data_IF_531444859890
#
_entry.id   IF_531444859890
#
_cell.length_a   1.000
_cell.length_b   1.000
_cell.length_c   1.000
_cell.angle_alpha   90.00
_cell.angle_beta   90.00
_cell.angle_gamma   90.00
#
_symmetry.space_group_name_H-M   'P 1'
#
loop_
_entity.id
_entity.type
_entity.pdbx_description
1 polymer ?
#
# COMPACT_ATOMS: atom_id res chain seq x y z
N UNK A 1 -6.05 -27.17 -13.55
CA UNK A 1 -5.86 -26.85 -12.75
C UNK A 1 -6.41 -27.33 -11.36
N UNK A 2 -6.06 -27.13 -10.17
CA UNK A 2 -6.82 -27.65 -9.08
C UNK A 2 -7.49 -25.81 -8.68
N UNK A 3 -8.55 -25.77 -8.18
CA UNK A 3 -8.81 -24.85 -7.35
C UNK A 3 -8.32 -24.08 -6.62
N UNK A 4 -7.64 -24.74 -6.49
CA UNK A 4 -6.84 -24.13 -5.57
C UNK A 4 -5.11 -23.04 -5.79
N UNK A 5 -5.10 -23.76 -7.20
CA UNK A 5 -3.82 -23.02 -7.98
C UNK A 5 -4.22 -21.58 -8.52
N UNK A 6 -5.45 -20.97 -8.57
CA UNK A 6 -5.30 -19.28 -8.59
C UNK A 6 -6.26 -18.68 -8.21
N UNK A 7 -6.07 -17.33 -8.39
CA UNK A 7 -7.06 -16.49 -7.95
C UNK A 7 -7.91 -15.73 -8.98
N UNK A 8 -9.13 -15.24 -8.95
CA UNK A 8 -9.77 -14.55 -9.85
C UNK A 8 -8.82 -13.28 -10.38
N UNK A 9 -9.52 -13.05 -11.25
CA UNK A 9 -8.64 -11.93 -12.03
C UNK A 9 -9.58 -10.61 -11.51
N UNK A 10 -9.15 -9.21 -10.89
CA UNK A 10 -9.57 -8.06 -10.75
C UNK A 10 -10.14 -7.33 -11.98
N UNK A 11 -10.33 -8.19 -13.30
CA UNK A 11 -10.34 -7.55 -14.32
C UNK A 11 -12.01 -8.46 -14.92
N UNK A 12 -12.31 -9.55 -14.16
CA UNK A 12 -13.34 -10.78 -14.51
C UNK A 12 -14.20 -9.87 -14.77
N UNK A 13 -15.38 -9.18 -14.48
CA UNK A 13 -16.69 -8.83 -14.33
C UNK A 13 -16.32 -7.98 -15.25
N UNK A 14 -15.17 -6.60 -15.16
CA UNK A 14 -15.14 -5.90 -16.40
C UNK A 14 -15.19 -6.49 -17.97
N UNK A 15 -14.26 -7.63 -17.89
CA UNK A 15 -14.23 -8.18 -19.34
C UNK A 15 -15.43 -8.96 -19.68
N UNK A 16 -16.24 -9.79 -18.93
CA UNK A 16 -17.29 -10.13 -19.16
C UNK A 16 -18.44 -8.96 -19.79
N UNK A 17 -18.55 -7.64 -18.81
CA UNK A 17 -19.00 -6.45 -19.42
C UNK A 17 -18.78 -6.11 -20.57
N UNK A 18 -17.78 -6.13 -20.96
CA UNK A 18 -17.19 -5.33 -21.99
C UNK A 18 -17.64 -6.59 -23.42
N UNK A 19 -17.67 -7.73 -23.25
CA UNK A 19 -17.72 -8.72 -24.02
C UNK A 19 -19.95 -8.31 -24.48
N UNK A 20 -20.24 -7.73 -23.44
CA UNK A 20 -21.63 -7.72 -23.52
C UNK A 20 -22.19 -6.14 -24.58
N UNK A 21 -20.60 -5.28 -24.68
CA UNK A 21 -20.43 -4.95 -26.22
C UNK A 21 -20.40 -5.54 -27.50
N UNK A 22 -20.98 -4.75 -28.29
CA UNK A 22 -20.99 -4.94 -29.87
C UNK A 22 -19.88 -3.83 -30.31
N UNK A 23 -18.59 -3.77 -28.92
CA UNK A 23 -17.84 -2.57 -29.44
C UNK A 23 -16.40 -2.87 -29.52
N UNK A 24 -15.46 -2.04 -29.83
CA UNK A 24 -14.30 -2.40 -30.46
C UNK A 24 -12.93 -1.90 -28.87
N UNK A 25 -13.62 -2.06 -27.86
CA UNK A 25 -13.11 -1.90 -26.86
C UNK A 25 -11.84 -3.22 -26.49
N UNK A 26 -12.87 -4.04 -26.66
CA UNK A 26 -11.32 -5.55 -26.73
C UNK A 26 -10.35 -5.71 -27.45
N UNK A 27 -10.53 -4.42 -29.20
CA UNK A 27 -9.64 -4.56 -30.07
C UNK A 27 -8.47 -3.60 -29.91
N UNK A 28 -9.33 -2.71 -28.71
CA UNK A 28 -7.80 -1.95 -28.44
C UNK A 28 -6.58 -2.37 -27.64
N UNK A 29 -5.49 -2.78 -28.78
CA UNK A 29 -4.50 -3.16 -28.40
C UNK A 29 -3.53 -2.84 -27.15
N UNK A 30 -3.49 -1.60 -26.63
CA UNK A 30 -3.12 -0.70 -25.42
C UNK A 30 -3.42 -1.36 -24.12
N UNK A 31 -5.23 -1.55 -24.45
CA UNK A 31 -5.97 -1.44 -23.40
C UNK A 31 -5.76 -3.47 -23.39
N UNK A 32 -5.62 -4.00 -23.60
CA UNK A 32 -5.23 -5.43 -23.66
C UNK A 32 -3.51 -5.62 -23.39
N UNK A 33 -2.90 -5.12 -23.79
CA UNK A 33 -1.27 -5.01 -23.49
C UNK A 33 -1.44 -4.71 -21.85
N UNK A 34 -1.70 -3.53 -21.61
CA UNK A 34 -2.13 -3.33 -19.88
C UNK A 34 -2.81 -4.17 -19.14
N UNK A 35 -3.83 -5.17 -19.50
CA UNK A 35 -4.19 -6.00 -18.98
C UNK A 35 -3.72 -7.27 -18.43
N UNK A 36 -3.02 -7.70 -19.41
CA UNK A 36 -1.58 -8.87 -19.59
C UNK A 36 -0.47 -8.18 -18.80
N UNK A 37 -0.02 -6.88 -18.75
CA UNK A 37 0.91 -6.88 -17.99
C UNK A 37 0.72 -6.40 -16.45
N UNK A 38 -0.72 -5.98 -16.37
CA UNK A 38 -1.22 -6.29 -15.08
C UNK A 38 -0.84 -7.60 -14.09
N UNK A 39 -0.95 -8.46 -15.06
CA UNK A 39 -1.68 -9.89 -14.14
C UNK A 39 0.06 -10.66 -14.46
N UNK A 40 0.94 -9.94 -15.33
CA UNK A 40 2.41 -10.12 -15.19
C UNK A 40 3.19 -9.61 -14.30
N UNK A 41 2.72 -8.77 -13.76
CA UNK A 41 3.62 -7.69 -12.64
C UNK A 41 2.92 -8.51 -11.43
N UNK A 42 1.91 -8.51 -11.53
CA UNK A 42 1.05 -9.22 -10.01
C UNK A 42 1.38 -10.50 -9.46
N UNK A 43 1.68 -11.40 -10.54
CA UNK A 43 2.41 -12.93 -10.56
C UNK A 43 3.94 -12.84 -10.24
N UNK A 44 4.58 -11.62 -10.71
CA UNK A 44 6.23 -11.23 -10.13
C UNK A 44 5.70 -10.84 -8.90
N UNK A 45 4.99 -10.54 -8.65
CA UNK A 45 5.00 -9.69 -7.26
C UNK A 45 4.82 -11.29 -6.32
N UNK A 46 3.56 -11.58 -6.36
CA UNK A 46 3.07 -12.55 -5.89
C UNK A 46 4.77 -13.50 -5.27
N UNK A 47 5.09 -14.01 -6.91
CA UNK A 47 6.29 -14.96 -6.67
C UNK A 47 7.45 -14.37 -6.01
N UNK A 48 8.09 -13.75 -5.65
CA UNK A 48 9.33 -12.41 -5.38
C UNK A 48 8.58 -12.74 -3.70
N UNK A 49 7.36 -12.47 -3.16
CA UNK A 49 6.58 -12.58 -1.88
C UNK A 49 6.82 -14.23 -1.34
N UNK A 50 6.15 -15.03 -2.48
CA UNK A 50 6.37 -16.57 -1.89
C UNK A 50 7.55 -16.85 -1.53
N UNK A 51 8.29 -16.25 -2.32
CA UNK A 51 10.16 -16.82 -2.49
C UNK A 51 10.39 -15.92 -0.95
N UNK A 52 10.27 -14.94 -0.73
CA UNK A 52 10.42 -13.99 0.71
C UNK A 52 9.96 -15.41 1.93
N UNK A 53 9.17 -15.44 1.34
CA UNK A 53 8.21 -15.99 2.81
C UNK A 53 8.82 -17.82 2.96
N UNK A 54 9.68 -18.21 1.69
CA UNK A 54 9.83 -19.93 2.17
C UNK A 54 11.56 -19.94 2.08
N UNK A 55 12.01 -18.62 2.11
CA UNK A 55 13.93 -18.68 1.92
C UNK A 55 14.18 -18.19 3.25
N UNK A 56 14.40 -19.44 3.76
CA UNK A 56 15.60 -18.21 5.53
C UNK A 56 16.67 -18.35 4.96
N UNK A 57 17.47 -17.86 6.02
CA UNK A 57 18.73 -17.80 6.08
C UNK A 57 19.48 -18.90 5.82
N UNK A 58 19.42 -19.80 5.88
CA UNK A 58 19.85 -21.34 5.86
C UNK A 58 19.10 -21.97 4.59
N UNK A 59 18.61 -21.79 4.05
CA UNK A 59 17.92 -21.87 2.47
C UNK A 59 18.26 -21.42 1.57
N UNK A 60 18.77 -20.21 1.70
CA UNK A 60 19.26 -18.96 0.74
C UNK A 60 20.42 -18.70 0.29
N UNK A 61 20.80 -19.53 -0.92
CA UNK A 61 21.96 -19.07 -1.00
C UNK A 61 22.25 -17.77 -1.61
N UNK A 62 21.73 -16.71 -0.83
CA UNK A 62 21.74 -15.22 -0.67
C UNK A 62 22.19 -14.54 0.57
N UNK A 63 22.14 -15.32 1.68
CA UNK A 63 22.94 -15.27 2.59
C UNK A 63 24.53 -14.57 2.51
N UNK A 64 25.19 -15.24 1.55
CA UNK A 64 26.31 -14.55 1.34
C UNK A 64 26.30 -13.20 -0.12
N UNK A 65 25.15 -12.56 0.00
CA UNK A 65 24.80 -11.49 -1.52
C UNK A 65 23.74 -10.84 -0.58
N UNK A 66 24.33 -9.34 0.27
CA UNK A 66 24.19 -8.12 0.59
C UNK A 66 23.07 -7.37 -0.55
N UNK A 67 24.01 -7.71 -1.71
CA UNK A 67 23.53 -7.41 -2.82
C UNK A 67 22.50 -7.71 -3.83
N UNK A 68 22.09 -8.80 -3.50
CA UNK A 68 20.89 -9.25 -4.45
C UNK A 68 19.62 -9.33 -3.26
N UNK A 69 20.08 -9.45 -2.11
CA UNK A 69 18.78 -9.27 -1.08
C UNK A 69 17.98 -7.56 -1.31
N UNK A 70 19.03 -6.83 -1.37
CA UNK A 70 18.49 -5.62 -1.52
C UNK A 70 17.93 -5.13 -3.27
N UNK A 71 18.37 -6.02 -4.02
CA UNK A 71 17.84 -5.86 -5.04
C UNK A 71 16.35 -6.34 -5.15
N UNK A 72 15.99 -7.88 -4.31
CA UNK A 72 14.66 -8.61 -4.53
C UNK A 72 13.70 -7.51 -3.85
N UNK A 73 14.29 -6.51 -2.40
CA UNK A 73 13.06 -5.52 -1.21
C UNK A 73 13.28 -4.92 -2.87
N UNK A 74 13.78 -4.04 -3.67
CA UNK A 74 13.71 -2.74 -4.38
C UNK A 74 12.42 -3.21 -5.47
N UNK A 75 12.79 -4.44 -5.83
CA UNK A 75 11.53 -5.44 -6.93
C UNK A 75 10.67 -5.60 -6.26
N UNK A 76 10.50 -5.94 -5.06
CA UNK A 76 8.67 -6.02 -4.92
C UNK A 76 8.29 -4.63 -4.52
N UNK A 77 9.60 -3.26 -4.08
CA UNK A 77 8.49 -1.61 -4.26
C UNK A 77 8.66 -1.41 -5.68
N UNK A 78 9.25 -1.87 -7.01
CA UNK A 78 8.70 -1.27 -8.19
C UNK A 78 7.29 -2.11 -8.46
N UNK A 79 7.55 -2.97 -8.28
CA UNK A 79 6.16 -4.17 -8.85
C UNK A 79 5.12 -3.28 -7.81
N UNK A 80 4.76 -3.66 -6.51
CA UNK A 80 3.49 -3.13 -6.45
C UNK A 80 3.16 -1.67 -6.67
N UNK A 81 4.56 -0.32 -7.34
CA UNK A 81 3.74 1.03 -7.97
C UNK A 81 3.62 0.72 -8.99
N UNK A 82 4.38 -0.41 -9.86
CA UNK A 82 3.81 -0.95 -11.37
C UNK A 82 2.19 -1.06 -11.28
N UNK A 83 2.03 -1.78 -10.79
CA UNK A 83 0.79 -2.94 -10.74
C UNK A 83 -0.28 -1.22 -10.36
N UNK A 84 -0.43 -0.54 -9.00
CA UNK A 84 -0.95 0.48 -9.27
C UNK A 84 -0.97 1.63 -10.07
N UNK A 85 -0.13 1.53 -10.66
CA UNK A 85 -0.04 2.45 -12.36
C UNK A 85 -0.51 1.47 -13.25
N UNK A 86 -0.46 0.40 -13.53
CA UNK A 86 -1.37 -0.18 -14.34
C UNK A 86 -2.86 0.06 -14.39
N UNK A 87 -3.38 -0.41 -13.07
CA UNK A 87 -4.71 -0.59 -13.00
C UNK A 87 -5.31 1.38 -13.14
N UNK A 88 -4.61 2.35 -13.13
CA UNK A 88 -5.08 3.12 -13.14
C UNK A 88 -5.49 3.93 -14.87
N UNK A 89 -4.15 3.25 -15.40
CA UNK A 89 -4.03 3.43 -16.99
C UNK A 89 -5.17 2.67 -17.59
N UNK A 90 -5.26 1.28 -17.26
CA UNK A 90 -6.74 0.42 -17.09
C UNK A 90 -8.15 1.64 -17.25
N UNK A 91 -8.14 2.33 -16.20
CA UNK A 91 -9.45 2.74 -15.73
C UNK A 91 -9.66 3.81 -16.50
N UNK A 92 -8.60 4.65 -16.36
CA UNK A 92 -8.43 5.78 -17.27
C UNK A 92 -9.08 5.74 -18.93
N UNK A 93 -8.28 4.74 -19.41
CA UNK A 93 -9.64 4.01 -21.36
C UNK A 93 -10.48 3.53 -20.83
N UNK A 94 -10.45 3.01 -19.91
CA UNK A 94 -11.88 2.36 -19.52
C UNK A 94 -13.47 3.44 -19.72
N UNK A 95 -12.99 4.66 -18.87
CA UNK A 95 -13.37 5.97 -18.16
C UNK A 95 -13.67 7.00 -19.72
N UNK A 96 -12.87 6.55 -20.48
CA UNK A 96 -12.34 7.42 -21.71
C UNK A 96 -11.88 8.69 -21.38
N UNK A 97 -10.83 8.92 -20.14
CA UNK A 97 -10.52 10.09 -19.49
C UNK A 97 -9.43 11.02 -20.01
N UNK A 98 -9.90 12.01 -20.74
CA UNK A 98 -8.62 12.79 -21.16
C UNK A 98 -7.81 13.79 -20.62
N UNK A 99 -7.94 13.90 -19.27
CA UNK A 99 -7.22 14.97 -18.49
C UNK A 99 -5.84 14.52 -18.40
N UNK A 100 -4.78 16.14 -18.23
CA UNK A 100 -3.46 15.52 -17.55
C UNK A 100 -3.55 15.35 -16.07
N UNK A 101 -4.45 15.52 -15.51
CA UNK A 101 -4.41 15.30 -13.82
C UNK A 101 -5.39 13.62 -13.66
N UNK A 102 -6.05 13.00 -15.05
CA UNK A 102 -6.55 11.45 -14.36
C UNK A 102 -6.33 10.71 -13.32
N UNK A 103 -5.20 10.70 -13.09
CA UNK A 103 -5.07 10.19 -11.53
C UNK A 103 -6.09 11.01 -10.46
N UNK A 104 -5.64 12.04 -10.32
CA UNK A 104 -6.19 12.79 -9.33
C UNK A 104 -7.48 12.95 -9.29
N UNK A 105 -8.65 12.96 -10.60
CA UNK A 105 -9.80 12.69 -11.26
C UNK A 105 -10.13 11.52 -10.81
N UNK A 106 -9.81 10.61 -11.09
CA UNK A 106 -10.54 9.03 -10.60
C UNK A 106 -9.96 8.91 -9.48
N UNK A 107 -8.99 9.39 -8.34
CA UNK A 107 -8.93 8.91 -6.78
C UNK A 107 -9.91 9.81 -6.45
N UNK A 108 -10.35 11.26 -6.71
CA UNK A 108 -11.57 12.13 -6.08
C UNK A 108 -12.72 11.37 -5.96
N UNK A 109 -12.97 10.82 -7.46
CA UNK A 109 -14.10 10.12 -7.63
C UNK A 109 -14.54 8.71 -6.58
N UNK A 110 -13.48 7.62 -6.86
CA UNK A 110 -12.99 6.96 -6.26
C UNK A 110 -12.74 7.12 -4.83
N UNK A 111 -12.41 8.06 -3.94
CA UNK A 111 -12.51 8.71 -3.03
C UNK A 111 -13.94 8.31 -2.00
N UNK A 112 -15.16 9.11 -2.70
CA UNK A 112 -16.59 8.33 -2.17
C UNK A 112 -17.20 7.04 -2.32
N UNK A 113 -16.44 6.81 -3.01
CA UNK A 113 -16.64 5.23 -2.60
C UNK A 113 -15.78 4.21 -1.68
N UNK A 114 -14.29 4.53 -1.61
CA UNK A 114 -13.64 4.48 -0.83
C UNK A 114 -14.08 4.53 0.88
N UNK A 115 -14.80 5.69 1.08
CA UNK A 115 -15.52 6.04 2.35
C UNK A 115 -16.36 5.22 2.99
N UNK A 116 -16.71 3.84 1.97
CA UNK A 116 -17.11 2.90 2.79
C UNK A 116 -16.28 1.51 3.05
N UNK A 117 -15.08 2.07 2.85
CA UNK A 117 -14.37 0.99 2.82
C UNK A 117 -12.37 1.58 2.94
N UNK A 118 -12.31 2.11 4.34
CA UNK A 118 -10.89 2.71 5.43
C UNK A 118 -9.87 2.59 4.05
N UNK A 119 -9.52 0.94 4.38
CA UNK A 119 -8.11 0.28 4.15
C UNK A 119 -7.98 0.52 2.41
N UNK A 120 -8.99 1.23 1.41
CA UNK A 120 -8.72 1.55 0.17
C UNK A 120 -8.02 2.96 0.09
N UNK A 121 -8.01 3.54 0.75
CA UNK A 121 -7.20 5.00 1.17
C UNK A 121 -5.40 5.24 0.56
N UNK A 122 -5.46 5.78 -0.09
CA UNK A 122 -3.86 6.11 -0.68
C UNK A 122 -2.67 6.11 -0.02
N UNK A 123 -3.18 6.29 1.63
CA UNK A 123 -1.64 6.01 2.20
C UNK A 123 -0.54 5.23 2.25
N UNK A 124 -1.08 4.01 1.97
CA UNK A 124 -0.18 2.84 2.52
C UNK A 124 0.62 3.01 0.64
N UNK A 125 0.01 3.01 -0.58
CA UNK A 125 0.23 3.74 -1.77
C UNK A 125 1.48 4.87 -1.95
N UNK A 126 1.06 5.86 -1.02
CA UNK A 126 1.36 7.08 -1.16
C UNK A 126 3.03 6.65 -0.55
N UNK A 127 3.72 5.86 0.57
CA UNK A 127 4.82 5.45 1.46
C UNK A 127 5.18 4.43 0.31
N UNK A 128 4.67 3.63 -0.16
CA UNK A 128 5.05 2.35 -1.57
C UNK A 128 5.94 3.76 -2.68
N UNK A 129 5.44 4.54 -2.88
CA UNK A 129 5.77 5.09 -4.02
C UNK A 129 6.80 6.02 -4.06
N UNK A 130 7.01 7.00 -2.58
CA UNK A 130 7.76 7.78 -2.26
C UNK A 130 9.32 6.52 -2.17
N UNK A 131 8.95 5.27 -1.54
CA UNK A 131 10.13 4.29 -1.48
C UNK A 131 10.66 4.07 -2.68
N UNK A 132 9.64 3.83 -3.59
CA UNK A 132 10.08 3.55 -5.28
C UNK A 132 10.71 4.53 -5.80
N UNK A 133 9.96 5.80 -5.88
CA UNK A 133 11.02 6.78 -6.56
C UNK A 133 12.07 7.13 -6.19
N UNK A 134 12.34 6.76 -4.70
CA UNK A 134 13.93 7.07 -4.59
C UNK A 134 15.12 6.18 -4.71
N UNK A 135 14.44 4.63 -4.77
CA UNK A 135 15.04 3.91 -5.30
C UNK A 135 15.48 3.79 -7.28
N UNK A 136 14.47 4.22 -7.49
CA UNK A 136 14.62 4.67 -9.11
C UNK A 136 15.51 6.35 -9.32
N UNK A 137 15.59 6.61 -8.33
CA UNK A 137 16.43 7.75 -8.29
C UNK A 137 17.97 7.88 -7.79
N UNK A 138 17.86 6.52 -7.01
CA UNK A 138 19.22 6.58 -6.13
C UNK A 138 19.74 7.31 -5.08
N UNK A 139 18.06 7.82 -4.17
CA UNK A 139 18.14 8.80 -3.35
C UNK A 139 18.10 8.22 -2.32
N UNK A 140 17.86 6.35 -1.81
CA UNK A 140 17.92 5.77 -0.69
C UNK A 140 18.82 4.04 -0.78
N UNK A 141 18.90 3.66 0.22
CA UNK A 141 20.02 2.82 0.77
C UNK A 141 18.86 1.62 1.36
N UNK A 142 18.68 0.92 0.67
CA UNK A 142 18.08 -0.55 1.53
C UNK A 142 18.89 -1.53 2.10
N UNK A 143 18.89 -1.38 3.13
CA UNK A 143 19.69 -2.39 4.05
C UNK A 143 19.25 -3.60 4.77
N UNK A 144 19.48 -5.23 3.95
CA UNK A 144 18.67 -6.45 4.24
C UNK A 144 19.77 -7.34 5.06
N UNK A 145 19.12 -7.44 5.90
CA UNK A 145 19.65 -8.39 6.65
C UNK A 145 19.40 -9.59 7.12
N UNK A 146 19.66 -10.50 7.89
CA UNK A 146 18.78 -11.48 8.35
C UNK A 146 18.45 -11.52 9.62
N UNK A 147 17.35 -11.79 10.59
CA UNK A 147 17.34 -11.63 11.98
C UNK A 147 16.48 -13.03 12.14
N UNK A 148 17.47 -13.59 12.89
CA UNK A 148 16.30 -14.79 13.19
C UNK A 148 15.74 -16.04 12.08
N UNK A 149 16.94 -16.03 11.17
CA UNK A 149 16.79 -16.87 10.19
C UNK A 149 15.98 -15.63 8.87
N UNK A 150 14.87 -14.82 9.12
CA UNK A 150 14.14 -13.99 8.21
C UNK A 150 14.60 -13.10 7.94
N UNK A 151 14.54 -12.52 6.63
CA UNK A 151 14.80 -11.35 6.09
C UNK A 151 14.27 -10.40 6.43
N UNK A 152 14.67 -9.41 7.13
CA UNK A 152 14.76 -8.51 7.81
C UNK A 152 15.06 -7.41 6.38
N UNK A 153 14.63 -5.58 6.69
CA UNK A 153 15.48 -4.65 6.21
C UNK A 153 14.88 -3.24 7.11
N UNK A 154 15.89 -2.32 6.56
CA UNK A 154 14.91 -0.73 6.78
C UNK A 154 15.45 0.03 5.56
N UNK A 155 14.98 0.86 5.14
CA UNK A 155 15.15 1.63 4.07
C UNK A 155 15.66 2.94 4.96
N UNK A 156 16.61 3.67 4.34
CA UNK A 156 17.86 4.79 4.52
C UNK A 156 17.76 6.09 3.70
N UNK A 157 17.30 7.41 3.90
CA UNK A 157 18.03 8.55 2.80
C UNK A 157 19.38 8.46 3.02
N UNK A 158 20.17 9.61 2.07
CA UNK A 158 21.43 9.97 1.97
C UNK A 158 21.64 10.79 2.87
N UNK A 159 21.06 10.92 4.01
CA UNK A 159 21.45 11.25 5.33
C UNK A 159 21.47 10.43 6.53
N UNK A 160 21.08 8.92 6.17
CA UNK A 160 21.30 7.52 6.86
C UNK A 160 20.37 8.13 7.91
N UNK A 161 18.85 8.70 7.50
CA UNK A 161 17.60 8.47 8.41
C UNK A 161 16.75 7.44 7.70
N UNK A 162 15.73 6.67 8.76
CA UNK A 162 14.99 5.58 8.57
C UNK A 162 14.07 6.43 7.73
N UNK A 163 13.45 5.81 6.43
CA UNK A 163 12.19 6.53 5.88
C UNK A 163 11.18 5.51 5.74
N UNK A 164 11.74 4.45 6.78
CA UNK A 164 9.96 3.14 6.94
C UNK A 164 9.80 3.56 8.39
N UNK A 165 7.86 3.67 7.91
CA UNK A 165 7.39 3.71 9.34
C UNK A 165 6.94 2.08 10.14
N UNK A 166 6.78 2.49 11.80
CA UNK A 166 7.19 1.41 12.37
C UNK A 166 5.48 0.94 12.53
N UNK A 167 5.28 -0.22 12.16
CA UNK A 167 3.72 -0.68 12.45
C UNK A 167 3.81 -1.96 12.96
N UNK A 168 2.89 -2.44 14.02
CA UNK A 168 2.56 -3.36 14.84
C UNK A 168 2.77 -4.43 13.63
N UNK A 169 2.15 -5.04 12.85
CA UNK A 169 1.70 -5.81 11.74
C UNK A 169 2.89 -6.54 11.46
N UNK A 170 4.19 -5.47 10.82
CA UNK A 170 4.78 -6.08 9.79
C UNK A 170 6.56 -5.51 10.74
N UNK A 171 6.59 -4.73 11.09
CA UNK A 171 8.25 -4.33 11.82
C UNK A 171 8.24 -5.15 13.42
N UNK A 172 9.42 -4.84 13.27
CA UNK A 172 9.79 -5.15 14.37
C UNK A 172 9.45 -4.25 15.85
N UNK A 173 8.95 -5.02 17.03
CA UNK A 173 8.51 -4.36 18.02
C UNK A 173 8.82 -3.07 18.70
N UNK A 174 10.72 -2.87 18.56
CA UNK A 174 11.47 -1.43 19.45
C UNK A 174 12.22 -1.22 17.88
N UNK A 175 11.42 -1.49 16.62
CA UNK A 175 12.56 0.04 15.56
C UNK A 175 11.59 0.06 14.30
N UNK A 176 12.24 0.57 13.30
CA UNK A 176 12.32 1.14 12.05
C UNK A 176 12.96 -0.48 11.41
N UNK A 177 12.63 -1.35 11.18
CA UNK A 177 12.79 -2.60 10.69
C UNK A 177 11.81 -3.42 10.55
N UNK A 178 11.62 -3.66 8.99
CA UNK A 178 10.73 -4.80 8.52
C UNK A 178 10.83 -6.67 8.67
N UNK A 179 9.81 -7.21 8.72
CA UNK A 179 10.45 -8.23 8.11
C UNK A 179 9.84 -8.02 6.87
N UNK A 180 10.66 -8.62 5.92
CA UNK A 180 10.81 -8.48 4.18
C UNK A 180 9.02 -9.24 3.98
N UNK A 181 9.03 -11.03 5.07
CA UNK A 181 7.94 -11.86 4.46
C UNK A 181 6.63 -11.33 4.98
N UNK A 182 6.87 -10.17 6.37
CA UNK A 182 5.38 -10.02 6.90
C UNK A 182 5.16 -8.30 5.95
N UNK A 183 6.01 -7.69 5.53
CA UNK A 183 5.83 -6.33 4.74
C UNK A 183 5.24 -6.72 3.30
N UNK A 184 6.01 -7.94 2.87
CA UNK A 184 5.38 -8.04 1.37
C UNK A 184 4.36 -8.70 1.52
N UNK A 185 4.31 -9.44 2.15
CA UNK A 185 2.82 -10.62 2.29
C UNK A 185 1.78 -9.74 2.65
N UNK A 186 1.78 -8.82 3.17
CA UNK A 186 0.86 -7.70 3.58
C UNK A 186 0.34 -7.01 2.47
N UNK A 187 1.25 -6.37 1.58
CA UNK A 187 1.23 -5.25 0.78
C UNK A 187 0.81 -6.18 -0.71
N UNK A 188 1.09 -7.29 -0.71
CA UNK A 188 0.16 -8.27 -1.62
C UNK A 188 -0.88 -8.29 -1.54
N UNK A 189 -1.55 -8.62 -0.45
CA UNK A 189 -2.72 -8.54 -0.17
C UNK A 189 -3.64 -7.13 -0.28
N UNK A 190 -2.79 -6.51 0.26
CA UNK A 190 -3.68 -5.27 0.31
C UNK A 190 -4.04 -4.83 -1.30
N UNK A 191 -2.35 -5.07 -2.49
CA UNK A 191 -2.60 -4.39 -3.50
C UNK A 191 -4.08 -5.35 -4.68
N UNK A 192 -3.84 -6.83 -4.27
CA UNK A 192 -5.27 -7.52 -4.81
C UNK A 192 -6.52 -6.65 -4.80
N UNK A 193 -6.56 -6.99 -3.06
CA UNK A 193 -7.83 -6.13 -2.80
C UNK A 193 -8.26 -4.90 -3.09
N UNK A 194 -7.26 -3.81 -3.67
CA UNK A 194 -7.35 -2.64 -3.92
C UNK A 194 -7.69 -3.02 -5.33
N UNK A 195 -7.09 -3.75 -6.26
CA UNK A 195 -7.60 -4.45 -7.72
C UNK A 195 -9.00 -4.42 -7.79
N UNK A 196 -9.83 -5.26 -6.90
CA UNK A 196 -10.95 -5.72 -6.67
C UNK A 196 -11.72 -4.89 -6.78
N UNK A 197 -12.01 -4.07 -5.37
CA UNK A 197 -12.26 -3.06 -5.69
C UNK A 197 -12.13 -1.04 -6.49
N UNK A 198 -10.98 -1.51 -6.80
CA UNK A 198 -11.18 -0.18 -7.75
C UNK A 198 -11.86 -0.47 -9.34
N UNK A 199 -11.79 -1.88 -9.77
CA UNK A 199 -12.79 -2.26 -11.00
C UNK A 199 -13.62 -2.69 -11.21
N UNK A 200 -14.56 -2.58 -9.43
CA UNK A 200 -16.10 -2.67 -9.05
C UNK A 200 -16.39 -1.36 -9.56
N UNK A 201 -15.71 -0.89 -8.87
CA UNK A 201 -15.86 1.11 -8.81
C UNK A 201 -15.61 1.29 -10.96
N UNK A 202 -14.45 1.14 -11.48
CA UNK A 202 -14.29 1.69 -12.53
C UNK A 202 -15.71 0.56 -13.79
N UNK A 203 -16.09 -0.51 -13.51
CA UNK A 203 -17.55 -0.93 -13.80
C UNK A 203 -18.57 -0.60 -13.62
N UNK A 204 -18.55 0.22 -12.45
CA UNK A 204 -20.14 1.13 -11.81
C UNK A 204 -19.64 1.88 -12.75
N UNK A 205 -18.68 2.61 -13.14
CA UNK A 205 -18.71 4.03 -13.29
C UNK A 205 -19.33 3.77 -15.07
N UNK A 206 -18.72 2.56 -15.51
CA UNK A 206 -18.93 2.42 -17.30
C UNK A 206 -20.21 2.54 -17.33
N UNK A 207 -20.95 1.37 -16.40
CA UNK A 207 -22.35 1.11 -16.17
C UNK A 207 -23.45 2.41 -16.34
N UNK A 208 -22.90 3.34 -16.16
CA UNK A 208 -23.62 4.66 -15.94
C UNK A 208 -23.78 5.24 -17.35
N UNK A 209 -22.81 4.89 -18.06
CA UNK A 209 -22.51 5.67 -19.26
C UNK A 209 -22.47 4.81 -20.59
N UNK A 210 -23.16 3.47 -20.42
CA UNK A 210 -23.15 2.11 -21.59
C UNK A 210 -24.02 1.66 -21.37
N UNK A 211 -24.35 1.44 -22.09
CA UNK A 211 -25.88 0.05 -22.09
C UNK A 211 -25.20 -1.08 -23.06
N UNK A 212 -25.29 -2.34 -22.64
CA UNK A 212 -25.00 -3.66 -22.79
C UNK A 212 -25.68 -3.51 -24.25
N UNK A 213 -25.37 -4.18 -25.53
CA UNK A 213 -25.63 -4.67 -26.88
C UNK A 213 -26.45 -5.38 -26.65
N UNK A 214 -25.39 -6.73 -26.17
CA UNK A 214 -25.92 -8.23 -26.24
C UNK A 214 -25.81 -8.94 -24.70
N UNK A 215 -26.83 -9.79 -24.67
CA UNK A 215 -26.77 -10.48 -23.51
C UNK A 215 -26.04 -11.98 -23.65
N UNK A 216 -24.67 -12.22 -22.94
CA UNK A 216 -23.72 -12.89 -22.86
C UNK A 216 -24.75 -13.77 -22.33
N UNK A 217 -24.32 -15.51 -22.85
CA UNK A 217 -24.60 -16.30 -22.44
C UNK A 217 -24.37 -17.17 -21.49
N UNK A 218 -24.72 -18.00 -20.59
CA UNK A 218 -23.96 -18.44 -19.54
C UNK A 218 -22.61 -19.42 -20.11
N UNK A 219 -22.92 -19.78 -21.08
CA UNK A 219 -21.64 -20.72 -21.81
C UNK A 219 -20.21 -19.57 -21.98
N UNK A 220 -20.53 -18.56 -23.07
CA UNK A 220 -20.12 -17.44 -23.36
C UNK A 220 -19.17 -16.87 -22.06
N UNK A 221 -19.81 -16.80 -21.06
CA UNK A 221 -18.99 -16.19 -19.50
C UNK A 221 -18.67 -16.72 -19.06
N UNK A 222 -18.63 -18.34 -19.16
CA UNK A 222 -17.66 -19.53 -18.51
C UNK A 222 -16.52 -19.43 -19.58
N UNK A 223 -16.78 -19.72 -20.50
CA UNK A 223 -15.59 -19.65 -21.68
C UNK A 223 -14.64 -18.37 -21.42
N UNK A 224 -15.17 -17.07 -21.32
CA UNK A 224 -14.34 -16.01 -20.88
C UNK A 224 -13.79 -15.64 -19.74
N UNK A 225 -14.48 -16.51 -18.85
CA UNK A 225 -13.76 -16.54 -17.44
C UNK A 225 -12.92 -18.01 -17.35
N UNK A 226 -12.64 -19.12 -17.92
CA UNK A 226 -11.54 -20.12 -17.82
C UNK A 226 -10.39 -19.45 -18.87
N UNK A 227 -10.69 -18.41 -19.61
CA UNK A 227 -9.90 -18.92 -21.01
C UNK A 227 -8.94 -17.03 -20.66
N UNK A 228 -9.28 -16.07 -19.87
CA UNK A 228 -8.38 -14.83 -19.54
C UNK A 228 -8.63 -13.98 -17.90
N UNK A 229 -9.36 -15.13 -17.02
CA UNK A 229 -9.87 -14.24 -15.82
C UNK A 229 -9.24 -15.56 -14.62
N UNK A 230 -8.80 -16.29 -14.50
CA UNK A 230 -7.96 -17.00 -13.82
C UNK A 230 -6.26 -16.39 -13.59
N UNK A 231 -6.38 -16.36 -12.78
CA UNK A 231 -4.62 -15.94 -12.59
C UNK A 231 -4.01 -16.88 -12.18
N UNK A 232 -3.44 -17.82 -12.35
CA UNK A 232 -2.46 -19.49 -11.92
C UNK A 232 -1.40 -18.22 -11.37
N UNK A 233 -1.57 -19.11 -10.07
CA UNK A 233 -0.74 -18.32 -9.25
C UNK A 233 0.36 -20.04 -8.29
N UNK A 234 -0.36 -21.47 -9.51
CA UNK A 234 0.71 -22.73 -9.06
C UNK A 234 0.49 -22.98 -7.23
N UNK A 235 1.04 -24.36 -7.00
CA UNK A 235 1.21 -24.79 -5.79
C UNK A 235 1.44 -23.69 -4.49
N UNK A 236 2.24 -22.34 -4.87
CA UNK A 236 2.83 -21.58 -4.39
C UNK A 236 1.67 -20.99 -3.35
N UNK A 237 0.42 -20.99 -4.06
CA UNK A 237 -0.57 -20.05 -3.28
C UNK A 237 -1.17 -20.74 -2.23
N UNK A 238 -1.07 -21.93 -2.14
CA UNK A 238 -1.62 -22.55 -0.81
C UNK A 238 -0.61 -22.40 0.46
N UNK A 239 0.82 -22.12 0.18
CA UNK A 239 1.63 -21.67 1.11
C UNK A 239 1.51 -20.20 1.27
N UNK A 240 1.47 -19.68 0.57
CA UNK A 240 1.04 -18.17 0.42
C UNK A 240 -0.07 -17.73 1.14
N UNK A 241 -0.80 -18.54 1.22
CA UNK A 241 -2.47 -18.33 1.70
C UNK A 241 -2.30 -18.93 3.42
N UNK A 242 -2.06 -19.91 3.60
CA UNK A 242 -1.98 -20.38 5.18
C UNK A 242 -0.87 -19.78 5.52
N UNK A 243 0.25 -18.72 5.41
CA UNK A 243 0.93 -17.62 5.67
C UNK A 243 0.52 -16.15 6.32
N UNK A 244 -0.49 -16.12 4.85
CA UNK A 244 -1.22 -14.81 4.88
C UNK A 244 -2.23 -15.18 5.99
N UNK A 245 -3.10 -16.07 6.08
CA UNK A 245 -4.22 -16.20 7.01
C UNK A 245 -3.37 -16.20 8.17
N UNK A 246 -2.82 -16.87 8.72
CA UNK A 246 -2.11 -16.96 9.93
C UNK A 246 -1.30 -15.52 10.87
N UNK A 247 -0.79 -14.58 9.67
CA UNK A 247 -0.29 -13.92 10.13
C UNK A 247 -1.15 -12.28 10.20
N UNK A 248 -1.99 -12.26 9.10
CA UNK A 248 -2.81 -10.94 8.84
C UNK A 248 -4.45 -11.29 8.71
N UNK A 249 -4.82 -12.71 8.55
CA UNK A 249 -6.42 -12.85 7.77
C UNK A 249 -6.32 -12.25 6.71
N UNK A 250 -5.66 -12.15 5.50
CA UNK A 250 -5.26 -11.75 4.11
C UNK A 250 -5.16 -12.45 3.29
N UNK A 251 -6.06 -13.62 2.96
CA UNK A 251 -5.48 -14.95 2.16
C UNK A 251 -5.94 -13.99 0.84
N UNK A 252 -5.53 -14.39 -0.46
CA UNK A 252 -5.69 -14.11 -1.66
C UNK A 252 -7.18 -14.64 -2.46
N UNK A 253 -7.54 -15.66 -1.85
CA UNK A 253 -8.66 -16.37 -2.03
C UNK A 253 -10.31 -16.38 -1.04
N UNK A 254 -10.27 -15.93 -0.25
CA UNK A 254 -11.34 -15.73 0.94
C UNK A 254 -12.02 -14.49 -0.17
N UNK A 255 -13.43 -14.98 0.53
CA UNK A 255 -14.43 -13.57 0.14
C UNK A 255 -14.37 -12.43 0.27
N UNK A 256 -14.51 -11.45 -0.33
CA UNK A 256 -13.88 -10.59 -0.10
C UNK A 256 -15.13 -9.93 0.98
N UNK A 257 -16.15 -10.32 1.53
CA UNK A 257 -16.87 -9.82 2.44
C UNK A 257 -16.54 -10.56 4.22
N UNK A 258 -15.52 -11.82 3.85
CA UNK A 258 -14.89 -12.32 5.02
C UNK A 258 -13.28 -11.08 5.21
N UNK A 259 -13.40 -11.22 4.27
CA UNK A 259 -11.55 -9.93 4.30
C UNK A 259 -12.56 -8.55 5.35
N UNK A 260 -13.00 -7.88 4.66
CA UNK A 260 -13.72 -7.05 5.79
C UNK A 260 -14.46 -6.87 6.81
N UNK A 261 -14.83 -8.26 7.40
CA UNK A 261 -15.66 -8.48 8.37
C UNK A 261 -14.57 -8.99 9.07
N UNK A 262 -13.47 -9.72 9.20
CA UNK A 262 -11.77 -9.88 10.04
C UNK A 262 -11.42 -8.23 10.18
N UNK A 263 -10.74 -7.75 8.93
CA UNK A 263 -10.14 -6.40 9.33
C UNK A 263 -11.24 -5.57 9.80
N UNK A 264 -12.51 -5.41 10.17
CA UNK A 264 -12.65 -4.12 10.80
C UNK A 264 -13.17 -4.70 12.35
N UNK A 265 -12.85 -5.89 12.04
CA UNK A 265 -13.13 -6.76 13.60
C UNK A 265 -12.09 -7.26 14.51
N UNK A 266 -10.97 -7.00 13.63
CA UNK A 266 -9.61 -7.01 14.25
C UNK A 266 -9.09 -6.01 14.75
N UNK A 267 -8.90 -4.96 16.15
CA UNK A 267 -8.93 -4.11 17.00
C UNK A 267 -7.56 -3.37 16.27
N UNK A 268 -7.97 -2.21 15.20
CA UNK A 268 -6.70 -1.37 14.80
C UNK A 268 -5.89 -0.83 15.83
N UNK A 269 -5.04 -1.77 15.85
CA UNK A 269 -3.73 -1.76 16.92
C UNK A 269 -3.68 -0.69 17.10
N UNK A 270 -3.32 0.21 17.97
CA UNK A 270 -3.08 2.15 17.63
C UNK A 270 -1.95 2.58 17.62
N UNK A 271 -1.17 0.93 16.40
CA UNK A 271 0.12 1.23 15.80
C UNK A 271 0.07 1.55 14.78
N UNK A 272 -0.94 1.27 13.61
CA UNK A 272 -1.38 0.83 12.18
C UNK A 272 -1.08 1.85 11.42
N UNK A 273 -0.61 2.03 10.08
CA UNK A 273 -0.32 2.72 9.26
C UNK A 273 -1.46 3.79 9.02
N UNK A 274 -1.77 5.26 9.37
CA UNK A 274 -2.86 5.70 8.69
C UNK A 274 -3.99 6.03 10.21
N UNK A 275 -3.69 5.67 11.53
CA UNK A 275 -4.17 5.59 12.91
C UNK A 275 -3.26 6.84 13.54
N UNK A 276 -4.48 7.71 14.61
CA UNK A 276 -3.50 8.90 14.87
C UNK A 276 -2.51 8.96 16.17
N UNK A 277 -2.66 7.21 16.81
CA UNK A 277 -1.18 6.93 17.66
C UNK A 277 -0.18 6.97 16.47
N UNK A 278 -0.72 6.23 15.07
CA UNK A 278 0.79 5.81 14.65
C UNK A 278 1.27 7.21 13.94
N UNK A 279 0.35 8.00 13.55
CA UNK A 279 1.42 9.74 13.25
C UNK A 279 1.65 10.32 14.72
N UNK A 280 0.97 9.92 15.80
CA UNK A 280 2.08 9.67 16.78
C UNK A 280 3.58 9.43 17.59
N UNK A 281 2.97 8.24 17.11
CA UNK A 281 4.73 7.29 17.10
C UNK A 281 5.40 7.97 16.14
N UNK A 282 5.15 8.13 15.28
CA UNK A 282 6.00 8.64 13.61
C UNK A 282 6.55 10.25 14.33
N UNK A 283 5.73 11.47 14.69
CA UNK A 283 6.33 12.44 15.25
C UNK A 283 7.12 12.31 16.62
N UNK A 284 6.81 11.42 17.69
CA UNK A 284 7.99 11.28 18.50
C UNK A 284 9.27 10.32 18.08
N UNK A 285 9.18 9.42 16.86
CA UNK A 285 10.25 9.06 16.93
C UNK A 285 11.26 10.04 16.29
N UNK A 286 10.41 10.99 15.39
CA UNK A 286 11.33 12.01 14.48
C UNK A 286 12.07 12.97 15.85
N UNK A 287 10.71 13.40 16.81
CA UNK A 287 11.52 14.03 17.85
C UNK A 287 12.86 13.63 18.24
N UNK A 288 12.68 12.35 19.23
CA UNK A 288 13.47 11.41 19.53
C UNK A 288 14.91 11.36 18.52
N UNK A 289 14.82 11.22 17.36
CA UNK A 289 15.50 11.45 16.43
C UNK A 289 16.99 12.96 16.65
N UNK A 290 16.56 13.85 17.04
CA UNK A 290 16.92 14.82 17.14
C UNK A 290 17.27 15.36 18.57
N UNK A 291 17.15 14.36 19.77
CA UNK A 291 16.93 14.86 21.12
C UNK A 291 16.26 15.62 21.52
N UNK A 292 15.05 15.70 21.06
CA UNK A 292 14.04 17.19 21.41
C UNK A 292 13.24 16.46 22.17
N UNK A 293 12.66 17.35 23.80
CA UNK A 293 11.90 16.74 24.78
C UNK A 293 10.66 17.26 23.93
N UNK A 294 9.70 16.52 24.36
CA UNK A 294 8.26 17.04 24.46
C UNK A 294 7.26 16.35 25.19
N UNK A 295 6.35 17.22 24.79
CA UNK A 295 5.27 16.82 25.97
C UNK A 295 3.54 16.87 24.89
N UNK A 296 3.14 16.29 24.90
CA UNK A 296 1.91 16.46 24.12
C UNK A 296 0.77 16.65 25.62
N UNK A 297 -0.61 17.85 24.83
CA UNK A 297 -0.96 18.55 25.84
C UNK A 297 -2.01 17.56 25.93
N UNK A 298 -2.88 18.04 26.97
CA UNK A 298 -4.10 17.02 27.04
C UNK A 298 -5.36 16.93 26.07
N UNK A 299 -5.31 17.94 25.28
CA UNK A 299 -5.70 17.64 23.89
C UNK A 299 -5.60 16.34 22.91
N UNK A 300 -4.26 15.79 23.23
CA UNK A 300 -3.88 14.47 22.48
C UNK A 300 -2.95 15.10 21.11
N UNK A 301 -3.72 16.43 20.39
CA UNK A 301 -3.61 17.02 19.36
C UNK A 301 -2.55 17.98 19.18
N UNK A 302 -2.28 18.92 20.23
CA UNK A 302 -1.11 19.92 20.34
C UNK A 302 0.34 19.30 21.02
N UNK A 303 1.27 19.25 20.43
CA UNK A 303 2.52 19.31 21.53
C UNK A 303 3.34 19.96 21.68
N UNK A 304 3.71 20.18 23.12
CA UNK A 304 4.87 20.80 23.37
C UNK A 304 6.63 20.70 23.37
N UNK A 305 7.28 21.56 22.95
CA UNK A 305 8.72 21.14 22.45
C UNK A 305 9.36 22.46 23.33
N UNK A 306 9.94 22.38 24.62
CA UNK A 306 10.92 22.96 25.00
C UNK A 306 11.69 24.09 24.39
N UNK A 307 11.70 25.51 24.16
CA UNK A 307 12.89 25.98 24.24
C UNK A 307 14.28 26.05 24.39
N UNK A 308 14.59 24.71 24.36
CA UNK A 308 15.65 24.69 24.99
C UNK A 308 16.82 25.01 23.68
N UNK A 309 18.02 24.35 24.30
CA UNK A 309 19.28 24.60 23.05
C UNK A 309 18.97 23.20 21.90
N UNK A 310 18.44 22.20 22.23
CA UNK A 310 18.11 21.29 20.99
C UNK A 310 16.93 21.51 20.49
N UNK A 311 15.77 22.49 21.13
CA UNK A 311 14.76 22.76 20.58
C UNK A 311 14.98 24.03 19.56
N UNK A 312 16.05 24.90 19.82
CA UNK A 312 16.55 25.74 19.15
C UNK A 312 17.54 25.50 17.79
N UNK A 313 18.11 24.45 17.79
CA UNK A 313 18.86 23.62 17.26
C UNK A 313 18.60 23.08 16.22
N UNK A 314 17.21 22.16 15.99
CA UNK A 314 17.05 21.31 15.44
C UNK A 314 15.32 21.30 15.29
N UNK A 315 14.66 22.47 15.65
CA UNK A 315 13.01 22.34 15.84
C UNK A 315 12.75 22.42 14.21
N UNK A 316 13.31 23.44 13.35
CA UNK A 316 13.02 23.54 12.14
C UNK A 316 13.49 21.88 11.31
N UNK A 317 14.29 21.08 11.30
CA UNK A 317 14.88 20.28 10.57
C UNK A 317 13.87 18.90 11.22
N UNK A 318 13.07 18.78 12.71
CA UNK A 318 12.14 17.98 12.72
C UNK A 318 10.70 18.69 12.11
N UNK A 319 10.40 19.34 11.71
CA UNK A 319 9.43 19.99 10.93
C UNK A 319 9.50 19.82 9.63
N UNK A 320 10.44 19.77 9.13
CA UNK A 320 10.57 19.73 7.53
C UNK A 320 10.50 17.96 7.23
N UNK A 321 11.28 17.14 8.30
CA UNK A 321 11.10 15.23 8.35
C UNK A 321 9.54 15.24 8.82
N UNK A 322 8.48 15.91 9.70
CA UNK A 322 7.21 15.55 9.52
C UNK A 322 6.64 15.94 8.71
N UNK A 323 6.88 17.00 7.97
CA UNK A 323 6.02 17.65 6.89
C UNK A 323 6.44 16.79 5.32
N UNK A 324 7.83 16.62 5.27
CA UNK A 324 8.15 15.64 4.57
C UNK A 324 7.10 13.95 4.84
N UNK A 325 6.78 13.50 6.03
CA UNK A 325 6.13 12.26 6.28
C UNK A 325 4.28 12.86 5.92
N UNK A 326 3.99 13.79 5.91
CA UNK A 326 2.77 14.31 5.58
C UNK A 326 1.94 14.06 6.97
N UNK A 327 2.68 14.30 8.22
CA UNK A 327 2.40 14.91 9.57
C UNK A 327 2.50 16.10 9.84
N UNK A 328 2.88 17.02 8.84
CA UNK A 328 2.88 18.25 9.26
C UNK A 328 2.10 18.98 10.74
N UNK A 329 2.48 19.63 11.18
CA UNK A 329 1.82 20.57 12.28
C UNK A 329 1.08 21.31 11.61
N UNK A 330 -0.31 21.57 11.77
CA UNK A 330 -1.16 22.96 11.27
C UNK A 330 -0.80 24.38 11.82
N UNK A 331 -0.14 24.33 12.84
CA UNK A 331 0.10 25.51 13.45
C UNK A 331 1.37 25.51 14.55
N UNK A 332 2.26 26.37 13.93
CA UNK A 332 3.63 26.23 15.14
C UNK A 332 3.32 27.99 15.77
N UNK A 333 3.50 27.76 17.17
CA UNK A 333 3.05 29.24 17.42
C UNK A 333 4.17 29.09 19.22
N UNK A 334 4.53 29.84 19.50
CA UNK A 334 5.32 30.11 20.52
C UNK A 334 4.24 30.38 21.90
N UNK A 335 4.41 29.75 23.34
CA UNK A 335 3.30 29.79 24.17
C UNK A 335 3.42 31.14 24.21
N UNK A 336 2.03 31.55 25.63
CA UNK A 336 2.23 32.94 25.75
C UNK A 336 3.53 33.31 26.53
N UNK A 337 3.84 32.19 27.28
CA UNK A 337 5.29 32.35 28.46
C UNK A 337 6.28 32.20 27.61
N UNK A 338 6.32 32.19 26.44
CA UNK A 338 7.39 31.67 25.73
C UNK A 338 8.86 30.57 26.01
N UNK A 339 8.24 29.71 26.58
CA UNK A 339 9.26 28.59 26.76
C UNK A 339 8.71 27.07 26.39
N UNK A 340 7.42 27.23 25.34
CA UNK A 340 7.57 26.19 24.37
C UNK A 340 6.99 26.92 23.06
N UNK A 341 7.42 26.01 22.08
CA UNK A 341 6.64 25.82 20.67
C UNK A 341 5.56 25.02 20.73
N UNK A 342 4.53 25.40 20.94
CA UNK A 342 2.99 24.66 20.67
C UNK A 342 3.21 24.44 19.17
N UNK A 343 3.29 23.36 18.27
CA UNK A 343 2.55 22.26 17.45
C UNK A 343 1.20 21.78 17.66
N UNK A 344 0.35 22.14 17.13
CA UNK A 344 -0.91 21.96 17.03
C UNK A 344 -0.89 20.88 15.39
N UNK A 345 -1.44 19.73 15.42
CA UNK A 345 -1.71 19.08 15.05
C UNK A 345 -3.28 19.01 14.71
N UNK A 346 -3.38 18.55 13.35
CA UNK A 346 -5.20 18.28 12.82
C UNK A 346 -5.35 16.71 13.02
N UNK A 347 -5.16 16.34 13.86
CA UNK A 347 -5.35 14.62 13.76
C UNK A 347 -6.87 14.64 13.94
N UNK A 348 -7.60 14.75 12.78
CA UNK A 348 -8.92 14.15 12.66
C UNK A 348 -9.11 12.91 11.95
N UNK A 349 -9.13 12.34 13.14
CA UNK A 349 -10.14 10.97 12.65
C UNK A 349 -11.88 11.63 12.23
N UNK A 350 -11.95 11.53 10.96
CA UNK A 350 -12.96 11.27 10.04
C UNK A 350 -13.66 10.11 10.64
N UNK A 351 -14.99 10.12 10.85
CA UNK A 351 -15.27 8.80 11.70
C UNK A 351 -14.77 7.23 10.32
N UNK A 352 -14.00 7.86 9.64
CA UNK A 352 -13.80 6.99 8.25
C UNK A 352 -11.96 6.83 8.40
N UNK A 353 -11.94 6.86 9.65
CA UNK A 353 -9.95 6.82 10.00
C UNK A 353 -8.84 7.54 9.27
N UNK A 354 -9.28 8.04 8.41
CA UNK A 354 -8.17 8.96 7.39
C UNK A 354 -7.51 10.39 8.59
N UNK A 355 -6.59 9.99 8.32
CA UNK A 355 -5.93 11.19 9.30
C UNK A 355 -5.46 12.27 7.75
N UNK A 356 -6.26 13.30 7.98
CA UNK A 356 -5.75 14.77 6.99
C UNK A 356 -4.91 14.86 7.61
N UNK A 357 -3.95 15.84 6.79
CA UNK A 357 -2.60 16.79 7.36
C UNK A 357 -3.11 17.99 6.30
#
# INVERSE_FOLDING_TARGET
MNEKDWIESPLAEILIYLHSYDDNALENKKFVMLCKNLRTHFNKLFLATHWIITHTERNANLSNEPILRAQFIEYCFIKLSTIWDLSYQIGSILLNQKSKKKYEELEAKFAEHKEKYDFLGLGWYKEINFIRNRIVHGGINIMPFYESERLAFNSYNIDVNSIMSNCSIYSRPDGLVMYADNYFCHYTGIIYNYLLDFFDYVLQELKKSTIPTKDISHQEKTFILESHEKWGLGEELTQFNEYAYKIFSIPLTEQRSQYVVERLNIPRTNAEPGSIDFARDMVESILSKYGLTYEWASDKNSLRIPIDENGIKYHEQARIEMMMGHYGPWTIEPSSDKKFWTMTFNFRVIPTGIVLC
#
